data_IF_726835209774
#
_entry.id   IF_726835209774
#
_cell.length_a   1.000
_cell.length_b   1.000
_cell.length_c   1.000
_cell.angle_alpha   90.00
_cell.angle_beta   90.00
_cell.angle_gamma   90.00
#
_symmetry.space_group_name_H-M   'P 1'
#
loop_
_entity.id
_entity.type
_entity.pdbx_description
1 polymer ?
#
# COMPACT_ATOMS: atom_id res chain seq x y z
N UNK A 1 -13.87 -80.66 13.29
CA UNK A 1 -12.78 -79.60 12.30
C UNK A 1 -14.00 -78.32 12.33
N UNK A 2 -12.68 -77.53 13.46
CA UNK A 2 -13.59 -75.98 14.19
C UNK A 2 -13.06 -74.73 12.58
N UNK A 3 -14.08 -74.46 11.95
CA UNK A 3 -13.54 -73.19 11.68
C UNK A 3 -13.70 -71.73 12.21
N UNK A 4 -12.78 -71.03 11.68
CA UNK A 4 -12.44 -70.04 12.62
C UNK A 4 -12.72 -69.06 11.66
N UNK A 5 -13.87 -68.15 12.17
CA UNK A 5 -14.13 -66.74 10.95
C UNK A 5 -13.43 -65.70 12.15
N UNK A 6 -12.80 -65.40 11.26
CA UNK A 6 -11.85 -63.78 11.06
C UNK A 6 -12.67 -62.71 11.07
N UNK A 7 -13.07 -61.83 11.61
CA UNK A 7 -13.59 -60.75 11.78
C UNK A 7 -12.71 -59.55 11.44
N UNK A 8 -13.04 -58.63 9.74
CA UNK A 8 -11.70 -57.17 10.54
C UNK A 8 -12.54 -56.66 11.03
N UNK A 9 -11.71 -56.18 11.91
CA UNK A 9 -11.59 -55.17 12.97
C UNK A 9 -11.59 -53.43 11.93
N UNK A 10 -12.69 -53.04 11.46
CA UNK A 10 -12.59 -51.30 10.66
C UNK A 10 -12.23 -50.48 12.06
N UNK A 11 -10.96 -50.03 11.77
CA UNK A 11 -10.26 -48.67 12.44
C UNK A 11 -10.56 -48.01 11.88
N UNK A 12 -11.95 -46.97 12.06
CA UNK A 12 -12.04 -45.61 11.74
C UNK A 12 -11.59 -44.74 12.56
N UNK A 13 -10.52 -44.53 11.65
CA UNK A 13 -9.64 -43.36 11.85
C UNK A 13 -10.68 -41.68 11.51
N UNK A 14 -10.87 -41.37 12.62
CA UNK A 14 -11.99 -40.06 12.52
C UNK A 14 -10.65 -39.32 12.07
N UNK A 15 -10.43 -38.84 11.35
CA UNK A 15 -9.82 -37.46 11.23
C UNK A 15 -10.32 -36.37 11.69
N UNK A 16 -10.13 -36.11 13.01
CA UNK A 16 -10.62 -34.66 13.16
C UNK A 16 -9.96 -33.26 12.46
N UNK A 17 -10.55 -32.79 11.86
CA UNK A 17 -9.48 -31.68 10.74
C UNK A 17 -9.93 -30.93 12.28
N UNK A 18 -8.75 -30.38 13.27
CA UNK A 18 -8.65 -29.24 13.40
C UNK A 18 -8.83 -28.52 12.66
N UNK A 19 -9.77 -27.49 12.22
CA UNK A 19 -9.96 -26.55 11.32
C UNK A 19 -9.40 -25.36 12.67
N UNK A 20 -7.98 -24.77 12.42
CA UNK A 20 -7.82 -23.56 12.91
C UNK A 20 -8.96 -22.73 12.92
N UNK A 21 -9.61 -22.65 14.34
CA UNK A 21 -10.26 -21.83 14.26
C UNK A 21 -9.78 -20.52 14.66
N UNK A 22 -9.66 -19.79 13.04
CA UNK A 22 -8.98 -18.18 13.33
C UNK A 22 -9.82 -17.49 14.42
N UNK A 23 -9.23 -16.31 15.06
CA UNK A 23 -10.05 -15.95 16.06
C UNK A 23 -10.38 -14.47 15.66
N UNK A 24 -11.60 -14.22 16.40
CA UNK A 24 -12.82 -13.18 15.58
C UNK A 24 -12.60 -11.78 16.30
N UNK A 25 -12.43 -11.32 15.35
CA UNK A 25 -12.48 -9.38 15.99
C UNK A 25 -13.47 -9.27 16.65
N UNK A 26 -14.27 -9.53 16.41
CA UNK A 26 -16.34 -9.17 17.14
C UNK A 26 -15.55 -9.03 18.56
N UNK A 27 -14.47 -9.93 19.27
CA UNK A 27 -14.33 -10.50 20.65
C UNK A 27 -13.42 -8.81 20.95
N UNK A 28 -12.03 -9.20 20.23
CA UNK A 28 -11.27 -7.67 20.37
C UNK A 28 -12.19 -6.30 20.18
N UNK A 29 -13.26 -5.86 19.24
CA UNK A 29 -13.55 -4.98 19.25
C UNK A 29 -14.70 -4.70 20.46
N UNK A 30 -15.54 -5.55 20.96
CA UNK A 30 -16.58 -5.36 21.46
C UNK A 30 -16.05 -5.28 23.07
N UNK A 31 -14.62 -5.20 23.49
CA UNK A 31 -13.93 -5.18 24.96
C UNK A 31 -14.18 -3.72 24.83
N UNK A 32 -14.92 -3.79 26.52
CA UNK A 32 -15.18 -2.66 27.05
C UNK A 32 -14.02 -2.01 27.39
N UNK A 33 -12.94 -2.65 27.46
CA UNK A 33 -11.26 -2.06 27.84
C UNK A 33 -9.97 -1.98 26.90
N UNK A 34 -10.74 -2.02 25.32
CA UNK A 34 -10.16 -1.71 24.38
C UNK A 34 -9.16 -0.83 23.81
N UNK A 35 -9.65 0.61 24.25
CA UNK A 35 -8.90 1.68 24.47
C UNK A 35 -8.09 1.92 25.85
N UNK A 36 -7.86 0.87 26.84
CA UNK A 36 -6.96 0.70 27.22
C UNK A 36 -5.40 -0.31 26.62
N UNK A 37 -5.89 -0.88 26.04
CA UNK A 37 -4.86 -1.28 25.58
C UNK A 37 -3.29 -0.66 24.86
N UNK A 38 -2.53 -1.47 25.30
CA UNK A 38 -0.98 -0.74 25.41
C UNK A 38 -0.52 -0.79 24.09
N UNK A 39 0.43 0.02 24.17
CA UNK A 39 1.15 -0.21 22.94
C UNK A 39 2.37 -1.74 22.73
N UNK A 40 3.17 -1.98 24.25
CA UNK A 40 3.95 -2.54 24.45
C UNK A 40 3.10 -3.83 24.55
N UNK A 41 3.91 -5.06 23.53
CA UNK A 41 3.20 -6.21 23.61
C UNK A 41 1.81 -6.59 23.24
N UNK A 42 1.28 -5.87 22.76
CA UNK A 42 0.06 -5.75 21.46
C UNK A 42 0.40 -7.24 20.31
N UNK A 43 1.18 -7.07 20.03
CA UNK A 43 1.58 -7.37 18.83
C UNK A 43 1.22 -9.11 19.01
N UNK A 44 2.60 -9.17 20.54
CA UNK A 44 2.64 -10.67 21.12
C UNK A 44 1.17 -10.97 22.00
N UNK A 45 0.84 -10.41 22.41
CA UNK A 45 -0.74 -10.41 22.90
C UNK A 45 -1.74 -11.27 22.15
N UNK A 46 -1.64 -10.33 21.03
CA UNK A 46 -2.71 -10.89 19.96
C UNK A 46 -1.94 -11.78 18.59
N UNK A 47 -0.62 -12.59 18.98
CA UNK A 47 -0.20 -13.31 17.68
C UNK A 47 -1.23 -14.16 17.16
N UNK A 48 -2.21 -14.62 17.59
CA UNK A 48 -3.12 -15.55 17.06
C UNK A 48 -3.80 -14.89 15.91
N UNK A 49 -4.37 -13.53 16.37
CA UNK A 49 -4.93 -13.08 15.17
C UNK A 49 -3.65 -12.44 14.13
N UNK A 50 -2.50 -12.85 13.90
CA UNK A 50 -1.29 -12.58 13.01
C UNK A 50 -0.54 -11.12 13.26
N UNK A 51 -1.07 -10.48 13.61
CA UNK A 51 -0.50 -9.67 14.20
C UNK A 51 1.12 -8.68 13.54
N UNK A 52 1.63 -7.84 13.30
CA UNK A 52 2.88 -7.45 13.02
C UNK A 52 3.17 -6.40 13.21
N UNK A 53 4.42 -5.85 13.44
CA UNK A 53 4.68 -4.21 13.64
C UNK A 53 4.76 -3.87 11.86
N UNK A 54 4.19 -2.80 11.99
CA UNK A 54 5.00 -1.92 10.32
C UNK A 54 6.21 -1.33 10.42
N UNK A 55 6.49 -1.29 11.55
CA UNK A 55 7.99 -0.36 11.50
C UNK A 55 8.11 -0.05 13.25
N UNK A 56 10.12 0.05 13.61
CA UNK A 56 10.34 -0.34 14.28
C UNK A 56 10.00 1.06 15.72
N UNK A 57 9.07 2.15 14.99
CA UNK A 57 8.15 3.21 15.59
C UNK A 57 7.18 2.35 16.81
N UNK A 58 6.94 1.64 16.14
CA UNK A 58 5.31 0.59 16.46
C UNK A 58 4.88 1.31 16.69
N UNK A 59 4.26 2.41 15.84
CA UNK A 59 3.29 3.15 15.74
C UNK A 59 1.51 2.41 15.10
N UNK A 60 1.94 1.78 14.53
CA UNK A 60 1.02 1.31 13.28
C UNK A 60 1.31 -0.51 13.26
N UNK A 61 0.38 -1.27 13.84
CA UNK A 61 0.36 -2.70 13.57
C UNK A 61 -0.74 -3.26 12.12
N UNK A 62 -0.39 -4.48 11.84
CA UNK A 62 -1.40 -5.26 10.52
C UNK A 62 -1.53 -6.31 10.48
N UNK A 63 -2.39 -6.97 10.31
CA UNK A 63 -2.97 -8.43 9.71
C UNK A 63 -3.56 -8.67 8.79
N UNK A 64 -2.55 -9.65 7.69
CA UNK A 64 -3.46 -10.06 6.46
C UNK A 64 -3.40 -11.62 6.36
N UNK A 65 -3.55 -12.06 8.09
CA UNK A 65 -3.53 -13.51 8.23
C UNK A 65 -5.25 -13.80 7.88
N UNK A 66 -5.15 -15.22 6.70
CA UNK A 66 -6.35 -15.87 6.04
C UNK A 66 -6.89 -16.42 7.12
N UNK A 67 -6.83 -16.06 8.62
CA UNK A 67 -7.21 -16.95 9.40
C UNK A 67 -8.10 -15.61 10.83
N UNK A 68 -7.84 -14.58 10.10
CA UNK A 68 -8.48 -13.45 10.61
C UNK A 68 -9.88 -13.18 10.18
N UNK A 69 -10.95 -12.98 11.15
CA UNK A 69 -12.40 -13.24 11.31
C UNK A 69 -13.22 -12.36 11.50
N UNK A 70 -13.90 -11.25 10.89
CA UNK A 70 -15.03 -10.84 11.83
C UNK A 70 -16.49 -11.31 11.75
N UNK A 71 -17.51 -11.35 12.94
CA UNK A 71 -18.17 -12.03 12.36
C UNK A 71 -18.22 -13.53 11.72
N UNK A 72 -17.10 -14.07 12.14
CA UNK A 72 -16.96 -15.55 11.58
C UNK A 72 -16.90 -15.85 9.45
N UNK A 73 -16.80 -14.20 9.46
CA UNK A 73 -16.24 -14.30 7.80
C UNK A 73 -14.84 -13.71 8.06
N UNK A 74 -14.11 -13.81 6.60
CA UNK A 74 -12.72 -13.43 6.20
C UNK A 74 -12.42 -12.47 6.20
N UNK A 75 -12.07 -11.28 7.17
CA UNK A 75 -11.78 -10.11 6.32
C UNK A 75 -10.11 -9.84 5.69
N UNK A 76 -10.17 -8.87 4.48
CA UNK A 76 -8.88 -8.46 3.80
C UNK A 76 -7.96 -8.02 4.44
N UNK A 77 -7.88 -7.36 5.72
CA UNK A 77 -6.48 -6.36 6.30
C UNK A 77 -7.59 -6.22 7.52
N UNK A 78 -6.56 -5.54 8.73
CA UNK A 78 -6.93 -5.53 10.02
C UNK A 78 -5.44 -3.94 10.24
N UNK A 79 -6.18 -2.78 10.45
CA UNK A 79 -4.89 -1.84 10.79
C UNK A 79 -5.35 -1.69 12.41
N UNK A 80 -3.98 -0.97 13.09
CA UNK A 80 -4.35 -0.88 14.42
C UNK A 80 -3.34 0.57 14.42
N UNK A 81 -3.92 1.67 14.72
CA UNK A 81 -2.60 2.71 15.46
C UNK A 81 -2.92 3.03 16.62
N UNK A 82 -1.77 3.21 16.99
CA UNK A 82 -1.24 3.77 18.22
C UNK A 82 -1.00 5.13 17.84
N UNK A 83 -1.38 5.80 18.93
CA UNK A 83 -0.59 7.36 19.34
C UNK A 83 -0.48 7.11 20.76
N UNK A 84 1.21 7.72 20.82
CA UNK A 84 1.97 7.19 21.57
C UNK A 84 1.69 5.91 22.27
N UNK A 85 1.23 5.57 23.40
CA UNK A 85 1.53 4.24 24.21
C UNK A 85 0.43 3.56 24.39
N UNK A 86 -0.98 4.40 23.39
CA UNK A 86 -2.24 3.70 23.43
C UNK A 86 -2.94 3.61 21.89
N UNK A 87 -3.72 2.50 22.11
CA UNK A 87 -4.71 2.34 20.94
C UNK A 87 -5.39 3.35 20.33
N UNK A 88 -5.30 4.04 19.40
CA UNK A 88 -6.20 5.21 19.16
C UNK A 88 -7.29 5.06 17.90
N UNK A 89 -7.01 3.63 16.97
CA UNK A 89 -7.94 3.02 16.08
C UNK A 89 -7.72 1.97 15.58
N UNK A 90 -8.36 1.54 15.05
CA UNK A 90 -8.66 0.17 14.39
C UNK A 90 -9.60 0.11 13.38
N UNK A 91 -8.93 -0.11 11.99
CA UNK A 91 -9.50 -0.77 10.80
C UNK A 91 -9.55 -1.70 10.27
N UNK A 92 -10.85 -2.44 9.50
CA UNK A 92 -10.90 -3.42 9.68
C UNK A 92 -11.76 -3.46 7.95
N UNK A 93 -10.56 -3.75 7.06
CA UNK A 93 -10.59 -4.06 5.60
C UNK A 93 -11.72 -5.49 4.80
N UNK A 94 -12.71 -5.39 5.08
CA UNK A 94 -13.82 -6.40 5.31
C UNK A 94 -13.90 -6.78 3.37
N UNK A 95 -14.15 -6.28 2.50
CA UNK A 95 -13.91 -6.02 1.17
C UNK A 95 -13.21 -5.06 0.55
N UNK A 96 -12.24 -5.15 -0.56
CA UNK A 96 -11.80 -4.77 -1.02
C UNK A 96 -11.46 -5.11 -2.34
N UNK A 97 -12.17 -4.42 -3.66
CA UNK A 97 -11.86 -4.96 -4.78
C UNK A 97 -10.39 -5.73 -5.60
N UNK A 98 -9.59 -4.69 -5.21
CA UNK A 98 -8.01 -5.38 -5.28
C UNK A 98 -7.45 -6.34 -4.59
N UNK A 99 -8.21 -7.04 -3.20
CA UNK A 99 -7.65 -8.31 -2.45
C UNK A 99 -8.82 -9.69 -3.27
N UNK A 100 -10.33 -9.06 -3.31
CA UNK A 100 -11.44 -10.19 -3.23
C UNK A 100 -12.05 -10.44 -4.60
N UNK A 101 -11.49 -9.44 -5.64
CA UNK A 101 -12.10 -9.22 -6.77
C UNK A 101 -13.36 -8.88 -7.14
N UNK A 102 -13.69 -8.58 -8.44
CA UNK A 102 -15.27 -7.83 -8.17
C UNK A 102 -16.38 -8.58 -7.90
N UNK A 103 -17.05 -8.05 -6.91
CA UNK A 103 -18.66 -8.45 -6.28
C UNK A 103 -19.72 -7.89 -7.18
N UNK A 104 -20.99 -8.53 -7.60
CA UNK A 104 -21.62 -8.25 -7.83
C UNK A 104 -22.58 -7.19 -7.13
N UNK A 105 -23.80 -6.69 -8.20
CA UNK A 105 -24.38 -5.74 -6.93
C UNK A 105 -25.22 -6.59 -5.52
N UNK A 106 -25.55 -7.62 -6.27
CA UNK A 106 -26.89 -8.04 -4.89
C UNK A 106 -25.72 -9.12 -3.76
N UNK A 107 -24.64 -9.53 -4.39
CA UNK A 107 -23.67 -10.30 -3.06
C UNK A 107 -22.98 -8.49 -2.42
N UNK A 108 -22.87 -7.51 -2.68
CA UNK A 108 -22.30 -6.54 -1.96
C UNK A 108 -23.34 -6.34 -0.81
N UNK A 109 -24.70 -5.88 -1.36
CA UNK A 109 -25.72 -5.59 -0.69
C UNK A 109 -26.28 -6.67 0.21
N UNK A 110 -26.08 -8.18 0.14
CA UNK A 110 -25.81 -9.00 1.30
C UNK A 110 -25.01 -9.48 2.04
N UNK A 111 -23.29 -8.57 1.48
CA UNK A 111 -22.56 -8.51 2.71
C UNK A 111 -22.68 -7.40 3.61
N UNK A 112 -23.36 -6.30 3.35
CA UNK A 112 -23.64 -4.73 3.98
C UNK A 112 -24.85 -5.34 4.79
N UNK A 113 -25.60 -5.98 4.42
CA UNK A 113 -26.98 -6.44 5.34
C UNK A 113 -26.63 -7.06 6.78
N UNK A 114 -25.94 -7.88 6.05
CA UNK A 114 -24.98 -8.73 7.08
C UNK A 114 -24.20 -7.83 8.22
N UNK A 115 -23.19 -7.20 7.80
CA UNK A 115 -22.39 -6.42 8.89
C UNK A 115 -23.59 -5.89 9.67
N UNK A 116 -24.39 -5.12 8.41
CA UNK A 116 -25.03 -4.40 9.80
C UNK A 116 -26.04 -4.98 10.50
N UNK A 117 -26.28 -6.25 10.47
CA UNK A 117 -27.16 -6.73 11.67
C UNK A 117 -26.26 -7.50 12.52
N UNK A 118 -25.23 -7.86 12.40
CA UNK A 118 -23.99 -8.23 13.32
C UNK A 118 -23.68 -6.85 14.54
N UNK A 119 -23.45 -5.76 13.92
CA UNK A 119 -23.25 -4.86 14.23
C UNK A 119 -24.28 -4.05 15.19
N UNK A 120 -25.67 -4.36 14.79
CA UNK A 120 -26.77 -3.88 15.59
C UNK A 120 -26.89 -5.08 17.11
N UNK A 121 -26.38 -6.61 16.82
CA UNK A 121 -26.34 -7.00 17.56
C UNK A 121 -25.10 -7.31 18.72
N UNK A 122 -24.21 -6.40 17.75
CA UNK A 122 -22.60 -6.52 18.92
C UNK A 122 -23.00 -5.13 19.62
N UNK A 123 -23.48 -3.97 19.24
CA UNK A 123 -23.44 -2.93 19.91
C UNK A 123 -24.69 -2.67 20.38
N UNK A 124 -25.82 -2.92 20.56
CA UNK A 124 -27.20 -3.23 21.21
C UNK A 124 -27.86 -1.97 20.68
N UNK A 125 -27.28 -1.49 20.10
CA UNK A 125 -27.80 0.05 19.20
C UNK A 125 -28.27 0.15 18.24
N UNK A 126 -29.01 0.85 17.32
CA UNK A 126 -29.67 1.48 16.03
C UNK A 126 -28.61 2.04 15.74
N UNK A 127 -27.81 2.13 14.58
CA UNK A 127 -26.66 2.95 13.61
C UNK A 127 -27.79 3.97 13.05
N UNK A 128 -27.03 5.32 13.39
CA UNK A 128 -27.44 6.71 12.63
C UNK A 128 -26.87 6.59 11.28
N UNK A 129 -28.14 6.35 10.43
CA UNK A 129 -27.72 6.94 8.68
C UNK A 129 -26.74 8.14 8.61
N UNK A 130 -25.30 8.11 8.28
CA UNK A 130 -24.78 9.31 8.15
C UNK A 130 -24.64 10.04 6.50
N UNK A 131 -25.24 8.86 5.52
CA UNK A 131 -25.79 9.69 4.34
C UNK A 131 -24.29 9.37 3.45
N UNK A 132 -24.30 9.92 2.26
CA UNK A 132 -23.27 9.87 1.27
C UNK A 132 -22.54 11.13 1.69
N UNK A 133 -21.23 10.64 2.56
CA UNK A 133 -20.15 11.51 3.09
C UNK A 133 -19.15 11.02 1.91
N UNK A 134 -19.05 12.40 1.43
CA UNK A 134 -17.36 12.74 0.34
C UNK A 134 -16.25 12.52 1.20
N UNK A 135 -15.69 11.37 1.44
CA UNK A 135 -14.40 11.39 1.38
C UNK A 135 -13.48 12.67 0.39
N UNK A 136 -12.34 13.16 1.17
CA UNK A 136 -11.81 14.13 0.10
C UNK A 136 -11.61 13.38 -1.56
N UNK A 137 -11.19 12.36 -1.17
CA UNK A 137 -11.01 11.35 -2.04
C UNK A 137 -12.15 10.65 -2.97
N UNK A 138 -13.05 9.62 -2.35
CA UNK A 138 -14.14 9.17 -2.84
C UNK A 138 -15.07 8.94 -2.27
N UNK A 139 -16.84 8.85 -2.78
CA UNK A 139 -17.57 9.06 -2.39
C UNK A 139 -18.04 7.64 -1.71
N UNK A 140 -18.16 7.87 -0.44
CA UNK A 140 -19.08 6.69 0.89
C UNK A 140 -19.85 6.82 1.14
N UNK A 141 -20.60 5.57 1.64
CA UNK A 141 -21.97 5.75 2.64
C UNK A 141 -21.40 5.26 3.64
N UNK A 142 -22.11 6.00 4.49
CA UNK A 142 -21.39 5.76 6.30
C UNK A 142 -22.74 5.14 7.10
N UNK A 143 -22.57 4.28 7.87
CA UNK A 143 -23.23 4.24 9.02
C UNK A 143 -22.44 3.95 10.07
N UNK A 144 -23.27 5.01 11.45
CA UNK A 144 -22.19 4.82 12.34
C UNK A 144 -23.43 4.55 13.78
N UNK A 145 -22.76 3.40 14.16
CA UNK A 145 -23.28 3.30 15.76
C UNK A 145 -22.09 3.92 16.67
N UNK A 146 -22.66 4.68 18.07
CA UNK A 146 -21.95 4.91 19.28
C UNK A 146 -22.86 3.92 19.99
N UNK A 147 -21.41 3.46 20.75
CA UNK A 147 -21.97 3.13 22.14
C UNK A 147 -21.31 4.06 23.32
N UNK A 148 -21.17 4.14 24.73
CA UNK A 148 -20.35 4.64 25.87
C UNK A 148 -19.06 4.82 25.13
N UNK A 149 -17.79 3.63 24.91
CA UNK A 149 -16.56 3.77 24.97
C UNK A 149 -16.10 3.84 23.11
N UNK A 150 -17.21 2.96 22.20
CA UNK A 150 -16.33 3.23 20.77
C UNK A 150 -17.43 3.68 19.86
N UNK A 151 -17.56 4.18 19.13
CA UNK A 151 -17.54 4.79 17.41
C UNK A 151 -17.50 3.58 16.48
N UNK A 152 -18.09 2.85 16.11
CA UNK A 152 -18.60 1.71 14.52
C UNK A 152 -18.36 2.95 13.45
N UNK A 153 -18.00 2.88 12.64
CA UNK A 153 -18.15 3.87 11.63
C UNK A 153 -18.07 2.57 10.41
N UNK A 154 -18.91 2.10 9.74
CA UNK A 154 -19.48 0.91 8.28
C UNK A 154 -19.42 1.87 7.50
N UNK A 155 -18.39 2.08 6.51
CA UNK A 155 -18.30 2.39 5.03
C UNK A 155 -18.59 2.10 4.10
N UNK A 156 -18.90 2.60 3.01
CA UNK A 156 -18.61 0.94 1.81
C UNK A 156 -18.48 2.36 0.37
N UNK A 157 -17.90 1.70 -0.76
CA UNK A 157 -18.16 2.63 -1.75
C UNK A 157 -18.02 1.39 -3.08
N UNK A 158 -18.53 2.33 -4.13
CA UNK A 158 -19.21 1.51 -5.12
C UNK A 158 -19.32 2.51 -6.53
N UNK A 159 -19.36 1.80 -7.76
CA UNK A 159 -19.27 2.69 -9.11
C UNK A 159 -20.61 2.29 -9.25
N UNK A 160 -21.82 3.93 -9.43
CA UNK A 160 -22.69 3.10 -9.94
C UNK A 160 -22.36 3.22 -11.94
N UNK A 161 -23.75 1.92 -12.27
CA UNK A 161 -23.99 1.41 -13.59
C UNK A 161 -24.49 2.43 -14.08
N UNK A 162 -24.26 2.79 -15.24
CA UNK A 162 -24.57 3.75 -16.07
C UNK A 162 -24.38 3.27 -17.84
N UNK A 163 -25.93 2.78 -18.00
CA UNK A 163 -26.13 2.02 -19.09
C UNK A 163 -25.37 3.05 -20.53
N UNK A 164 -25.52 3.89 -20.29
CA UNK A 164 -25.71 5.01 -21.28
C UNK A 164 -24.07 4.88 -22.05
N UNK A 165 -23.19 5.20 -20.91
CA UNK A 165 -21.85 4.96 -21.54
C UNK A 165 -21.32 3.74 -20.71
N UNK A 166 -21.86 2.77 -20.93
CA UNK A 166 -21.33 1.41 -20.56
C UNK A 166 -20.67 1.44 -19.04
N UNK A 167 -20.58 1.98 -18.28
CA UNK A 167 -20.12 1.81 -17.15
C UNK A 167 -20.57 0.80 -16.42
N UNK A 168 -20.51 -0.48 -15.69
CA UNK A 168 -20.46 -1.53 -15.13
C UNK A 168 -20.74 -1.28 -13.44
N UNK A 169 -21.41 -1.38 -12.79
CA UNK A 169 -21.25 -1.45 -11.40
C UNK A 169 -20.49 -2.43 -10.98
N UNK A 170 -19.70 -1.69 -9.86
CA UNK A 170 -18.52 -2.31 -9.29
C UNK A 170 -18.40 -1.71 -7.97
N UNK A 171 -18.16 -2.20 -7.04
CA UNK A 171 -17.99 -2.65 -5.70
C UNK A 171 -16.59 -2.08 -5.55
N UNK A 172 -16.25 -1.05 -4.51
CA UNK A 172 -14.67 -0.46 -4.11
C UNK A 172 -14.48 -1.39 -2.83
N UNK A 173 -15.21 -0.74 -1.52
CA UNK A 173 -14.72 -1.35 -1.00
C UNK A 173 -15.56 -1.21 0.17
N UNK A 174 -15.76 -1.97 1.34
CA UNK A 174 -16.64 -2.14 2.52
C UNK A 174 -15.25 -2.45 3.72
N UNK A 175 -15.54 -0.63 4.56
CA UNK A 175 -14.20 -1.06 5.68
C UNK A 175 -15.20 -0.54 6.77
N UNK A 176 -14.67 -1.11 8.17
CA UNK A 176 -15.16 -0.98 9.28
C UNK A 176 -14.37 -0.65 10.27
N UNK A 177 -14.21 0.98 10.79
CA UNK A 177 -13.59 1.93 11.72
C UNK A 177 -13.94 1.91 12.74
N UNK A 178 -13.16 1.82 13.81
CA UNK A 178 -13.73 1.61 15.39
C UNK A 178 -12.55 2.27 16.14
N UNK A 179 -13.63 3.36 16.70
CA UNK A 179 -12.51 4.92 17.61
C UNK A 179 -13.19 4.83 18.93
N UNK A 180 -12.39 5.34 19.79
CA UNK A 180 -12.82 5.70 21.04
C UNK A 180 -14.12 7.09 20.73
N UNK A 181 -14.66 6.60 22.01
CA UNK A 181 -16.71 7.34 21.71
C UNK A 181 -15.97 8.43 21.61
N UNK A 182 -14.94 9.49 22.16
CA UNK A 182 -14.74 10.97 22.30
C UNK A 182 -14.05 11.17 21.17
N UNK A 183 -13.84 10.32 19.99
CA UNK A 183 -13.47 11.43 19.13
C UNK A 183 -14.22 11.57 17.57
N UNK A 184 -13.79 13.02 16.98
CA UNK A 184 -14.93 12.97 16.44
C UNK A 184 -15.83 11.98 15.58
N UNK A 185 -17.06 12.48 15.15
CA UNK A 185 -18.13 11.38 14.72
C UNK A 185 -17.95 10.60 13.51
N UNK A 186 -16.60 11.13 12.49
CA UNK A 186 -16.07 10.71 11.34
C UNK A 186 -14.42 10.83 11.16
N UNK A 187 -13.72 9.93 10.68
CA UNK A 187 -12.66 10.27 11.04
C UNK A 187 -12.40 11.51 9.32
N UNK A 188 -13.00 10.93 8.33
CA UNK A 188 -13.39 12.33 7.44
C UNK A 188 -13.45 13.92 8.24
N UNK A 189 -14.16 13.59 9.39
CA UNK A 189 -14.17 15.45 9.60
C UNK A 189 -12.58 15.15 10.71
N UNK A 190 -11.88 14.35 10.98
CA UNK A 190 -10.99 14.56 11.15
C UNK A 190 -9.73 15.17 10.16
N UNK A 191 -9.96 14.21 8.90
CA UNK A 191 -9.75 14.77 7.74
C UNK A 191 -10.00 16.24 7.13
N UNK A 192 -11.08 16.28 7.75
CA UNK A 192 -11.40 17.52 6.86
C UNK A 192 -11.08 18.67 8.23
N UNK A 193 -10.71 18.16 9.45
CA UNK A 193 -10.58 19.07 10.36
C UNK A 193 -8.22 18.94 10.25
N UNK A 194 -8.18 18.22 9.40
CA UNK A 194 -6.33 18.11 9.42
C UNK A 194 -6.49 19.11 7.63
N UNK A 195 -7.41 18.79 7.14
CA UNK A 195 -7.67 19.75 5.88
C UNK A 195 -7.77 21.02 6.26
N UNK A 196 -8.34 21.61 7.36
CA UNK A 196 -8.24 23.19 8.02
C UNK A 196 -6.83 23.73 7.87
N UNK A 197 -6.46 25.13 7.82
CA UNK A 197 -5.35 25.55 7.37
C UNK A 197 -4.04 25.32 8.15
N UNK A 198 -3.13 24.34 7.67
CA UNK A 198 -2.22 24.17 8.91
C UNK A 198 -1.56 24.90 9.54
N UNK A 199 -1.88 25.07 10.61
CA UNK A 199 -1.24 26.44 11.23
C UNK A 199 0.14 27.03 11.10
N UNK A 200 1.04 25.62 10.83
CA UNK A 200 2.56 26.12 10.11
C UNK A 200 2.30 25.31 9.28
N UNK A 201 3.40 25.57 8.15
CA UNK A 201 3.81 24.73 6.56
C UNK A 201 4.54 23.86 7.13
N UNK A 202 4.09 23.08 6.31
CA UNK A 202 5.60 21.47 6.51
C UNK A 202 6.69 21.55 6.07
N UNK A 203 7.42 21.64 7.46
CA UNK A 203 8.46 21.53 7.64
C UNK A 203 9.55 20.50 7.09
N UNK A 204 9.73 20.29 6.18
CA UNK A 204 10.36 19.13 5.10
C UNK A 204 11.84 19.00 5.68
N UNK A 205 12.77 20.12 5.46
CA UNK A 205 14.33 19.54 5.77
C UNK A 205 14.18 19.63 7.40
N UNK A 206 12.96 20.09 8.91
CA UNK A 206 13.51 19.23 9.70
C UNK A 206 12.87 17.82 9.62
N UNK A 207 12.49 17.18 8.94
CA UNK A 207 12.76 15.58 8.96
C UNK A 207 13.92 14.85 8.12
N UNK A 208 15.57 15.69 7.90
CA UNK A 208 16.04 14.82 7.63
C UNK A 208 17.30 14.99 8.29
N UNK A 209 17.31 13.82 8.44
CA UNK A 209 18.68 13.18 9.63
C UNK A 209 20.09 13.26 8.76
N UNK A 210 21.19 13.73 9.12
CA UNK A 210 22.44 13.57 8.73
C UNK A 210 23.48 12.69 10.10
N UNK A 211 23.39 11.43 9.45
CA UNK A 211 24.34 10.70 9.99
C UNK A 211 25.87 10.88 9.88
N UNK A 212 26.36 10.29 11.46
CA UNK A 212 28.01 9.83 11.25
C UNK A 212 28.53 8.60 10.16
N UNK A 213 27.57 8.26 9.84
CA UNK A 213 27.99 7.31 8.56
C UNK A 213 28.18 7.37 7.29
N UNK A 214 27.54 9.34 7.11
CA UNK A 214 27.76 9.95 5.65
C UNK A 214 26.18 10.09 5.42
N UNK A 215 24.96 9.20 5.71
CA UNK A 215 23.74 8.47 5.27
C UNK A 215 22.79 10.02 5.46
N UNK A 216 22.39 10.33 4.70
CA UNK A 216 21.01 11.79 4.71
C UNK A 216 19.74 10.83 4.43
N UNK A 217 18.88 11.10 5.47
CA UNK A 217 17.63 10.53 5.03
C UNK A 217 16.91 11.25 5.96
N UNK A 218 15.62 11.27 4.56
CA UNK A 218 14.10 11.77 5.63
C UNK A 218 13.88 10.58 6.78
N UNK A 219 13.42 10.95 8.00
CA UNK A 219 12.90 10.07 8.84
C UNK A 219 11.32 9.98 8.95
N UNK A 220 10.63 9.41 9.99
CA UNK A 220 8.86 9.49 10.27
C UNK A 220 8.12 9.39 8.72
N UNK A 221 8.57 8.47 7.76
CA UNK A 221 7.81 8.13 6.38
C UNK A 221 7.22 7.04 6.87
N UNK A 222 6.27 6.87 7.17
CA UNK A 222 5.37 6.06 7.55
C UNK A 222 5.51 4.06 7.13
N UNK A 223 5.56 3.27 7.36
CA UNK A 223 5.40 1.89 6.34
C UNK A 223 3.78 1.82 6.29
N UNK A 224 3.11 1.52 5.39
CA UNK A 224 2.32 0.60 4.74
C UNK A 224 2.85 -0.78 3.93
N UNK A 225 2.29 -1.62 4.23
CA UNK A 225 2.41 -3.04 4.04
C UNK A 225 1.51 -3.44 2.62
N UNK A 226 1.50 -3.48 1.10
CA UNK A 226 0.67 -3.35 0.45
C UNK A 226 -0.10 -4.96 0.39
N UNK A 227 1.03 -5.68 0.85
CA UNK A 227 -0.05 -7.27 0.76
C UNK A 227 0.84 -8.24 -0.57
N UNK A 228 -0.05 -8.81 -0.49
CA UNK A 228 0.41 -10.14 -2.02
C UNK A 228 -0.31 -9.01 -2.82
N UNK A 229 -1.11 -7.85 -3.03
CA UNK A 229 -1.55 -7.54 -3.97
C UNK A 229 -0.57 -6.43 -4.97
N UNK A 230 -0.76 -5.92 -6.30
CA UNK A 230 -0.53 -5.58 -7.01
C UNK A 230 -0.38 -3.78 -6.45
N UNK A 231 -0.35 -3.15 -5.21
CA UNK A 231 -0.77 -2.09 -4.70
C UNK A 231 0.51 -1.29 -4.50
N UNK A 232 1.65 -1.45 -4.75
CA UNK A 232 3.08 -0.92 -4.89
C UNK A 232 2.09 0.74 -4.83
N UNK A 233 1.71 1.06 -5.81
CA UNK A 233 1.94 2.68 -6.33
C UNK A 233 1.06 3.19 -5.28
N UNK A 234 -0.02 2.51 -4.40
CA UNK A 234 -1.27 2.65 -3.86
C UNK A 234 -0.35 3.27 -2.47
N UNK A 235 0.15 1.73 -2.14
CA UNK A 235 0.69 2.10 -0.68
C UNK A 235 1.65 3.18 -0.66
N UNK A 236 2.85 2.87 -1.69
CA UNK A 236 3.78 3.86 -1.90
C UNK A 236 2.84 5.77 -1.53
N UNK A 237 2.10 6.26 -2.32
CA UNK A 237 1.46 7.16 -2.50
C UNK A 237 1.00 7.48 -0.97
N UNK A 238 0.28 6.19 -0.32
CA UNK A 238 -0.53 6.74 0.87
C UNK A 238 0.55 6.76 1.96
N UNK A 239 2.14 6.42 1.67
CA UNK A 239 2.86 6.51 2.74
C UNK A 239 3.22 7.87 2.73
N UNK A 240 3.07 8.39 1.67
CA UNK A 240 4.17 9.73 1.43
C UNK A 240 2.63 10.80 1.72
N UNK A 241 1.55 10.57 1.53
CA UNK A 241 0.49 11.20 2.17
C UNK A 241 0.01 11.32 3.63
N UNK A 242 0.25 10.10 4.44
CA UNK A 242 0.39 10.37 5.57
C UNK A 242 1.88 10.89 5.84
N UNK A 243 3.11 11.03 5.73
CA UNK A 243 4.32 11.47 5.92
C UNK A 243 3.94 13.28 5.91
N UNK A 244 3.11 13.75 4.98
CA UNK A 244 2.45 15.19 5.26
C UNK A 244 1.29 15.38 5.77
N UNK A 245 0.90 14.15 6.80
CA UNK A 245 -0.58 14.28 8.05
C UNK A 245 -1.76 14.39 6.47
N UNK A 246 -1.53 14.04 5.08
CA UNK A 246 -2.88 13.57 4.75
C UNK A 246 -3.85 12.26 4.63
N UNK A 247 -5.14 12.36 5.70
CA UNK A 247 -5.62 11.43 6.22
C UNK A 247 -6.26 10.46 5.06
N UNK A 248 -5.28 10.09 3.99
CA UNK A 248 -5.98 9.14 3.26
C UNK A 248 -5.40 7.50 3.01
N UNK A 249 -6.51 6.47 3.01
CA UNK A 249 -5.96 5.18 2.97
C UNK A 249 -6.04 4.41 1.96
N UNK A 250 -5.39 3.36 1.86
CA UNK A 250 -5.25 2.23 0.39
C UNK A 250 -6.37 2.29 -0.63
N UNK A 251 -7.52 1.96 0.34
CA UNK A 251 -8.83 1.44 -0.37
C UNK A 251 -9.17 3.22 -0.95
N UNK A 252 -9.21 3.82 -0.50
CA UNK A 252 -9.89 5.09 -1.31
C UNK A 252 -8.71 5.85 -2.40
N UNK A 253 -7.50 5.63 -2.34
CA UNK A 253 -6.37 5.51 -2.88
C UNK A 253 -6.42 4.54 -4.48
N UNK A 254 -6.77 2.88 -3.95
CA UNK A 254 -7.35 2.35 -4.62
C UNK A 254 -8.19 1.94 -5.71
N UNK A 255 -9.13 2.87 -5.07
CA UNK A 255 -10.31 3.12 -5.73
C UNK A 255 -10.61 4.50 -6.33
N UNK A 256 -9.63 5.36 -6.49
CA UNK A 256 -9.19 6.30 -7.37
C UNK A 256 -8.46 6.15 -8.56
N UNK A 257 -7.69 5.04 -8.27
CA UNK A 257 -6.22 4.25 -9.57
C UNK A 257 -7.57 3.29 -10.15
N UNK A 258 -8.87 3.39 -9.83
CA UNK A 258 -9.02 2.13 -10.43
C UNK A 258 -8.62 0.94 -10.57
N UNK A 259 -7.93 0.63 -9.50
CA UNK A 259 -6.78 -0.87 -9.32
C UNK A 259 -7.67 -1.89 -9.14
N UNK A 260 -6.77 -3.24 -9.57
CA UNK A 260 -8.23 -4.25 -9.33
C UNK A 260 -6.66 -5.23 -9.25
N UNK A 261 -6.95 -6.82 -8.61
CA UNK A 261 -6.39 -7.90 -8.49
C UNK A 261 -5.73 -8.33 -9.54
N UNK A 262 -6.19 -8.03 -10.49
CA UNK A 262 -5.91 -8.77 -11.71
C UNK A 262 -5.18 -7.74 -12.64
N UNK A 263 -4.81 -6.63 -12.34
CA UNK A 263 -4.23 -5.47 -13.34
C UNK A 263 -3.06 -4.66 -12.38
N UNK A 264 -3.42 -4.43 -10.92
CA UNK A 264 -2.52 -3.69 -10.37
C UNK A 264 -2.83 -2.37 -10.03
N UNK A 265 -1.99 -1.41 -9.91
CA UNK A 265 -2.17 -0.33 -10.25
C UNK A 265 -1.41 0.79 -11.35
N UNK A 266 -1.83 1.68 -12.10
CA UNK A 266 -1.19 2.37 -13.09
C UNK A 266 -0.92 3.66 -12.50
N UNK A 267 0.64 3.75 -12.96
CA UNK A 267 0.80 5.36 -12.13
C UNK A 267 0.51 6.44 -12.54
N UNK A 268 0.06 6.29 -13.93
CA UNK A 268 -0.87 7.32 -14.88
C UNK A 268 -1.92 7.28 -14.12
N UNK A 269 -2.96 6.47 -13.84
CA UNK A 269 -4.03 6.08 -13.08
C UNK A 269 -4.10 6.96 -12.21
N UNK A 270 -3.39 6.47 -11.24
CA UNK A 270 -3.12 7.06 -9.67
C UNK A 270 -3.02 8.58 -9.94
N UNK A 271 -1.91 8.94 -10.86
CA UNK A 271 -1.57 10.57 -10.63
C UNK A 271 -2.57 11.51 -11.50
N UNK A 272 -3.39 11.10 -12.28
CA UNK A 272 -4.09 11.25 -12.57
C UNK A 272 -4.74 12.18 -12.00
N UNK A 273 -5.47 11.11 -11.29
CA UNK A 273 -6.67 11.16 -10.20
C UNK A 273 -6.57 12.07 -9.11
N UNK A 274 -4.99 11.53 -8.33
CA UNK A 274 -4.24 13.15 -7.60
C UNK A 274 -4.31 14.20 -8.06
N UNK A 275 -3.84 14.28 -9.22
CA UNK A 275 -3.81 15.30 -9.69
C UNK A 275 -4.92 16.65 -9.55
N UNK A 276 -6.57 15.82 -9.96
CA UNK A 276 -7.78 16.36 -9.79
C UNK A 276 -8.04 16.62 -8.42
N UNK A 277 -7.87 15.70 -7.44
CA UNK A 277 -7.81 15.81 -6.52
C UNK A 277 -7.04 17.22 -5.29
N UNK A 278 -5.96 17.69 -5.98
CA UNK A 278 -4.55 18.08 -6.00
C UNK A 278 -5.37 19.46 -4.61
N UNK A 279 -5.84 20.39 -4.99
CA UNK A 279 -6.34 20.92 -4.29
C UNK A 279 -7.18 20.70 -2.90
N UNK A 280 -8.12 19.53 -3.52
CA UNK A 280 -8.67 19.26 -1.54
C UNK A 280 -7.74 18.31 -0.58
N UNK A 281 -6.62 17.56 -1.48
CA UNK A 281 -5.80 16.89 -0.76
C UNK A 281 -4.27 17.92 0.19
N UNK A 282 -4.33 19.42 -0.64
CA UNK A 282 -3.28 19.89 -0.19
C UNK A 282 -2.45 19.49 -0.42
N UNK A 283 -2.42 18.76 -1.83
CA UNK A 283 -0.72 18.12 -2.34
C UNK A 283 -0.73 18.04 -4.14
N UNK A 284 0.74 18.52 -4.49
CA UNK A 284 0.86 18.47 -5.51
C UNK A 284 1.24 17.46 -6.32
N UNK A 285 1.48 16.86 -7.37
CA UNK A 285 2.27 15.98 -8.18
C UNK A 285 3.27 16.67 -9.35
N UNK A 286 4.62 16.40 -8.99
CA UNK A 286 5.30 16.93 -9.62
C UNK A 286 6.30 15.69 -10.14
N UNK A 287 6.22 15.75 -11.98
CA UNK A 287 7.06 14.51 -12.33
C UNK A 287 8.67 15.11 -12.33
N UNK A 288 9.52 14.08 -12.19
CA UNK A 288 10.89 14.75 -12.00
C UNK A 288 11.23 13.67 -13.62
N UNK A 289 11.26 12.78 -13.26
CA UNK A 289 11.70 12.08 -14.72
C UNK A 289 10.94 11.07 -14.85
N UNK A 290 10.42 10.95 -16.74
CA UNK A 290 9.78 10.00 -17.43
C UNK A 290 10.79 9.26 -18.39
N UNK A 291 10.40 8.30 -18.09
CA UNK A 291 11.02 7.19 -19.27
C UNK A 291 10.25 7.15 -20.60
N UNK A 292 10.38 8.17 -21.37
CA UNK A 292 9.40 8.63 -22.62
C UNK A 292 9.97 7.55 -23.41
N UNK A 293 9.05 7.63 -24.73
CA UNK A 293 9.34 6.42 -25.85
C UNK A 293 10.57 6.92 -26.42
N UNK A 294 11.40 7.97 -26.73
CA UNK A 294 12.47 8.50 -27.22
C UNK A 294 13.78 8.06 -26.21
N UNK A 295 13.67 8.18 -24.89
CA UNK A 295 14.53 7.54 -23.77
C UNK A 295 14.75 6.18 -24.15
N UNK A 296 13.43 5.48 -24.35
CA UNK A 296 13.29 3.98 -24.44
C UNK A 296 14.13 3.57 -25.88
N UNK A 297 14.03 4.03 -26.57
CA UNK A 297 14.45 3.50 -28.52
C UNK A 297 16.16 4.54 -28.00
N UNK A 298 16.39 5.55 -27.43
CA UNK A 298 17.62 5.35 -27.30
C UNK A 298 18.84 4.83 -26.18
N UNK A 299 17.66 4.00 -25.12
CA UNK A 299 18.58 2.98 -24.50
C UNK A 299 18.60 1.47 -25.45
N UNK A 300 17.05 1.20 -26.07
CA UNK A 300 17.37 -0.37 -26.89
C UNK A 300 18.52 -0.19 -28.15
N UNK A 301 18.98 1.46 -28.40
CA UNK A 301 20.04 1.09 -29.58
C UNK A 301 21.46 1.00 -29.12
N UNK A 302 21.85 1.79 -27.91
CA UNK A 302 22.87 1.94 -27.29
C UNK A 302 22.72 0.39 -26.49
N UNK A 303 22.13 0.03 -25.90
CA UNK A 303 21.99 -1.65 -26.09
C UNK A 303 22.45 -2.63 -26.87
N UNK A 304 21.62 -2.33 -27.71
CA UNK A 304 22.23 -2.89 -29.00
C UNK A 304 23.21 -2.99 -29.41
N UNK A 305 23.98 -1.80 -29.39
CA UNK A 305 25.17 -1.35 -30.21
C UNK A 305 26.38 -2.24 -28.90
N UNK A 306 26.03 -2.12 -27.65
CA UNK A 306 26.95 -3.09 -26.84
C UNK A 306 26.74 -4.18 -27.18
N UNK A 307 25.47 -5.07 -27.01
CA UNK A 307 25.04 -6.89 -27.53
C UNK A 307 26.11 -7.08 -28.83
N UNK A 308 26.10 -6.37 -29.69
CA UNK A 308 26.77 -6.70 -30.94
C UNK A 308 27.82 -6.97 -30.51
N UNK A 309 28.59 -6.10 -30.03
CA UNK A 309 30.20 -6.20 -29.23
C UNK A 309 30.32 -7.12 -28.22
N UNK A 310 29.75 -7.33 -27.76
CA UNK A 310 29.91 -9.08 -26.51
C UNK A 310 29.18 -9.81 -27.45
N UNK A 311 29.11 -9.83 -28.45
CA UNK A 311 28.24 -11.27 -29.18
C UNK A 311 27.18 -11.81 -28.24
N UNK A 312 26.15 -10.84 -28.30
CA UNK A 312 24.83 -11.36 -27.26
C UNK A 312 23.74 -10.87 -28.39
N UNK A 313 22.62 -11.04 -27.90
CA UNK A 313 21.43 -11.15 -28.35
C UNK A 313 20.39 -9.57 -28.54
N UNK A 314 20.57 -9.12 -29.50
CA UNK A 314 20.16 -7.90 -29.61
C UNK A 314 18.48 -7.57 -29.58
N UNK A 315 17.67 -6.57 -28.72
CA UNK A 315 16.14 -6.61 -28.71
C UNK A 315 15.64 -6.40 -29.85
N UNK A 316 14.93 -7.11 -30.45
CA UNK A 316 14.35 -6.63 -31.64
C UNK A 316 13.70 -5.25 -31.74
N UNK A 317 13.13 -4.82 -33.09
CA UNK A 317 12.23 -4.12 -33.45
C UNK A 317 10.67 -4.29 -32.83
N UNK A 318 10.28 -3.59 -31.95
CA UNK A 318 8.65 -3.67 -31.17
C UNK A 318 7.93 -3.37 -32.02
N UNK A 319 8.32 -2.42 -33.18
CA UNK A 319 6.94 -1.48 -34.66
C UNK A 319 6.09 -0.34 -33.23
N UNK A 320 5.01 -0.19 -33.76
CA UNK A 320 4.56 0.55 -33.02
C UNK A 320 3.47 0.64 -31.95
N UNK A 321 4.01 -0.27 -31.07
CA UNK A 321 3.83 -0.60 -29.59
C UNK A 321 4.74 -0.99 -28.90
N UNK A 322 5.62 0.13 -28.02
CA UNK A 322 6.10 -0.49 -26.75
C UNK A 322 5.99 -1.35 -25.82
N UNK A 323 6.38 -2.34 -25.60
CA UNK A 323 5.69 -3.06 -24.55
C UNK A 323 7.25 -2.82 -23.81
N UNK A 324 7.20 -1.51 -22.62
CA UNK A 324 8.67 -1.39 -21.97
C UNK A 324 9.06 -3.01 -20.92
N UNK A 325 7.90 -3.68 -20.32
CA UNK A 325 8.54 -5.01 -19.52
C UNK A 325 9.22 -5.75 -20.26
N UNK A 326 8.51 -5.93 -21.78
CA UNK A 326 8.82 -6.89 -22.81
C UNK A 326 10.54 -6.38 -23.01
N UNK A 327 10.92 -5.53 -23.03
CA UNK A 327 11.77 -5.25 -23.88
C UNK A 327 12.81 -4.97 -22.66
N UNK A 328 12.86 -4.77 -21.24
CA UNK A 328 13.56 -5.13 -20.22
C UNK A 328 13.40 -6.62 -19.92
N UNK A 329 12.83 -7.37 -20.34
CA UNK A 329 12.95 -8.70 -20.03
C UNK A 329 13.77 -9.69 -20.71
N UNK A 330 13.99 -8.82 -21.93
CA UNK A 330 15.28 -9.81 -22.66
C UNK A 330 16.46 -8.83 -22.95
N UNK A 331 16.23 -7.84 -21.96
CA UNK A 331 17.94 -7.52 -22.01
C UNK A 331 18.70 -7.76 -20.82
N UNK A 332 19.96 -8.19 -21.39
CA UNK A 332 20.71 -8.29 -20.11
C UNK A 332 21.46 -7.89 -19.35
N UNK A 333 21.35 -8.16 -18.29
CA UNK A 333 21.39 -7.24 -16.84
C UNK A 333 23.01 -6.53 -16.71
N UNK A 334 23.56 -6.96 -17.07
CA UNK A 334 25.10 -6.35 -17.76
C UNK A 334 25.76 -5.51 -18.66
N UNK A 335 24.67 -6.09 -19.44
CA UNK A 335 24.79 -4.77 -21.03
C UNK A 335 23.82 -3.34 -20.77
N UNK A 336 22.97 -3.82 -19.79
CA UNK A 336 21.97 -3.06 -19.65
C UNK A 336 22.39 -1.66 -18.65
N UNK A 337 23.09 -2.20 -17.89
CA UNK A 337 24.36 -1.42 -16.94
C UNK A 337 25.13 -0.68 -17.25
N UNK A 338 25.65 -1.24 -18.48
CA UNK A 338 26.34 -0.47 -19.20
C UNK A 338 25.85 0.63 -20.16
N UNK A 339 25.03 0.31 -20.50
CA UNK A 339 23.95 0.93 -21.48
C UNK A 339 23.33 2.07 -20.87
N UNK A 340 22.88 1.81 -19.60
CA UNK A 340 22.48 3.31 -18.66
C UNK A 340 23.63 3.99 -17.94
N UNK A 341 24.98 3.58 -18.03
CA UNK A 341 26.26 4.12 -17.10
C UNK A 341 27.03 4.89 -18.20
N UNK A 342 26.97 4.35 -19.53
CA UNK A 342 28.10 4.38 -20.67
C UNK A 342 28.02 6.24 -20.36
N UNK A 343 27.00 6.80 -20.11
CA UNK A 343 27.35 8.54 -19.87
C UNK A 343 27.34 8.72 -18.17
N UNK A 344 27.97 8.91 -17.73
CA UNK A 344 28.18 8.97 -16.56
C UNK A 344 27.03 10.53 -16.03
N UNK A 345 26.99 11.32 -16.95
CA UNK A 345 26.16 12.58 -16.69
C UNK A 345 24.57 11.99 -16.37
N UNK A 346 24.14 10.93 -17.03
CA UNK A 346 22.78 10.21 -16.87
C UNK A 346 22.86 10.12 -14.83
N UNK A 347 23.82 9.34 -14.39
CA UNK A 347 23.77 8.69 -13.03
C UNK A 347 24.12 10.22 -12.06
N UNK A 348 25.01 11.11 -12.48
CA UNK A 348 24.99 12.39 -11.89
C UNK A 348 23.82 13.28 -11.83
N UNK A 349 23.28 13.40 -12.82
CA UNK A 349 21.89 13.56 -13.08
C UNK A 349 20.51 13.41 -11.56
N UNK A 350 21.02 12.14 -11.98
CA UNK A 350 19.97 11.28 -11.04
C UNK A 350 20.36 11.89 -9.65
N UNK A 351 21.62 10.96 -9.04
CA UNK A 351 22.30 11.56 -7.78
C UNK A 351 22.13 13.04 -7.21
N UNK A 352 21.98 13.81 -7.93
CA UNK A 352 21.86 15.26 -7.65
C UNK A 352 20.54 15.57 -7.46
N UNK A 353 19.40 14.72 -8.59
CA UNK A 353 18.11 15.02 -8.63
C UNK A 353 17.63 14.26 -7.06
N UNK A 354 18.15 13.49 -6.82
CA UNK A 354 18.12 12.23 -4.95
C UNK A 354 17.97 13.44 -4.65
N UNK A 355 19.79 13.83 -4.13
CA UNK A 355 19.68 15.20 -3.39
C UNK A 355 19.14 15.97 -3.15
N UNK A 356 18.92 16.83 -4.06
CA UNK A 356 17.99 18.06 -4.09
C UNK A 356 16.25 17.68 -3.41
N UNK A 357 15.80 16.86 -3.44
CA UNK A 357 14.50 15.85 -2.75
C UNK A 357 14.45 15.94 -1.58
N UNK A 358 15.84 15.13 -1.23
CA UNK A 358 15.66 14.77 -0.18
C UNK A 358 16.48 15.62 0.93
N UNK A 359 17.10 16.43 0.70
CA UNK A 359 17.56 17.74 1.11
C UNK A 359 16.35 18.59 1.46
N UNK A 360 15.47 18.85 0.82
CA UNK A 360 14.23 19.58 1.09
C UNK A 360 13.14 18.55 2.22
N UNK A 361 13.47 17.64 2.38
CA UNK A 361 12.37 16.51 3.09
C UNK A 361 11.13 16.24 2.17
N UNK A 362 11.52 15.74 0.79
CA UNK A 362 10.70 15.21 0.13
C UNK A 362 11.06 13.69 -0.58
N UNK A 363 10.18 13.11 -0.18
CA UNK A 363 10.48 11.63 -0.75
C UNK A 363 10.41 11.03 -2.52
N UNK A 364 10.66 10.61 -2.58
CA UNK A 364 10.90 10.77 -4.63
C UNK A 364 10.12 9.18 -4.57
N UNK A 365 9.05 9.03 -4.68
CA UNK A 365 7.99 8.23 -6.12
C UNK A 365 8.80 7.34 -6.96
N UNK A 366 9.57 6.15 -6.78
CA UNK A 366 10.65 5.77 -7.16
C UNK A 366 10.02 4.76 -8.50
N UNK A 367 9.74 4.42 -9.84
CA UNK A 367 9.17 3.13 -10.21
C UNK A 367 10.74 2.67 -10.76
N UNK A 368 10.59 1.52 -11.01
CA UNK A 368 11.64 0.60 -11.30
C UNK A 368 11.35 -0.51 -11.47
N UNK A 369 12.10 -1.23 -12.64
CA UNK A 369 12.38 -2.58 -13.14
C UNK A 369 13.07 -3.68 -12.02
N UNK A 370 12.36 -4.37 -11.31
CA UNK A 370 12.86 -5.39 -10.63
C UNK A 370 13.58 -6.45 -11.23
N UNK A 371 14.48 -7.44 -10.88
CA UNK A 371 15.19 -8.22 -11.29
C UNK A 371 16.48 -7.85 -12.20
N UNK A 372 16.71 -6.65 -12.40
CA UNK A 372 17.71 -6.48 -13.25
C UNK A 372 19.14 -6.24 -12.23
N UNK A 373 18.78 -6.34 -11.25
CA UNK A 373 20.45 -5.86 -10.40
C UNK A 373 20.20 -7.16 -8.75
N UNK A 374 20.97 -7.35 -8.45
CA UNK A 374 21.42 -8.16 -7.60
C UNK A 374 20.35 -7.00 -6.12
N UNK A 375 19.77 -8.33 -5.46
CA UNK A 375 19.17 -6.90 -4.09
C UNK A 375 19.08 -8.37 -3.51
N UNK A 376 19.02 -8.09 -2.26
CA UNK A 376 18.23 -9.36 -0.86
C UNK A 376 16.55 -8.96 -0.43
N UNK A 377 15.85 -9.90 -0.91
CA UNK A 377 14.52 -9.99 -0.24
C UNK A 377 13.95 -9.23 -1.21
N UNK A 378 14.06 -9.00 -2.26
CA UNK A 378 13.37 -9.13 -3.81
C UNK A 378 12.79 -10.27 -4.37
N UNK A 379 11.38 -9.98 -4.81
CA UNK A 379 10.65 -10.80 -5.75
C UNK A 379 11.47 -11.41 -6.98
N UNK A 380 11.44 -12.55 -6.71
CA UNK A 380 11.95 -13.14 -8.05
C UNK A 380 11.27 -12.74 -9.48
N UNK A 381 11.73 -12.84 -10.78
CA UNK A 381 11.28 -12.17 -11.93
C UNK A 381 11.44 -10.58 -12.11
N UNK A 382 11.50 -10.51 -13.17
CA UNK A 382 11.55 -9.05 -13.91
C UNK A 382 10.17 -8.44 -14.09
N UNK A 383 9.49 -6.86 -13.34
CA UNK A 383 8.97 -6.59 -13.42
C UNK A 383 8.68 -4.91 -12.88
N UNK A 384 7.39 -4.13 -13.13
CA UNK A 384 7.22 -3.26 -12.65
C UNK A 384 7.15 -3.11 -11.09
N UNK A 385 7.93 -1.85 -10.47
CA UNK A 385 7.22 -1.70 -9.08
C UNK A 385 7.61 -0.17 -8.57
N UNK A 386 6.43 0.42 -7.77
CA UNK A 386 6.95 1.68 -6.87
C UNK A 386 7.50 1.60 -5.76
N UNK A 387 8.71 2.09 -5.47
CA UNK A 387 9.37 2.14 -4.00
C UNK A 387 9.64 3.73 -3.49
N UNK A 388 10.08 3.94 -2.45
CA UNK A 388 10.27 5.31 -1.88
C UNK A 388 11.68 5.43 -2.17
N UNK A 389 12.37 6.54 -2.65
CA UNK A 389 13.77 6.72 -2.01
C UNK A 389 13.63 7.85 -0.79
N UNK A 390 14.13 7.54 -0.23
CA UNK A 390 14.33 8.15 1.21
C UNK A 390 15.77 8.63 1.27
N UNK A 391 16.15 8.59 0.96
CA UNK A 391 17.72 9.32 1.86
C UNK A 391 18.81 8.99 0.29
N UNK A 392 19.93 9.19 0.47
CA UNK A 392 21.55 8.83 0.07
C UNK A 392 23.16 8.53 0.74
N UNK A 393 23.40 8.00 0.64
CA UNK A 393 25.14 8.38 1.28
C UNK A 393 25.97 8.71 0.12
N UNK A 394 26.64 9.85 0.01
CA UNK A 394 27.75 10.36 -0.90
C UNK A 394 29.18 9.72 -0.72
N UNK A 395 29.45 9.30 0.63
CA UNK A 395 30.79 8.38 0.77
C UNK A 395 30.91 7.27 0.17
N UNK A 396 30.05 6.32 0.38
CA UNK A 396 29.38 5.56 -0.26
C UNK A 396 29.19 4.99 -1.53
N UNK A 397 28.76 6.63 -2.38
CA UNK A 397 28.11 6.25 -3.33
C UNK A 397 26.53 5.62 -3.21
N UNK A 398 25.70 5.24 -2.61
CA UNK A 398 24.65 4.87 -2.44
C UNK A 398 23.39 5.42 -2.33
N UNK A 399 22.28 4.82 -2.77
CA UNK A 399 20.64 5.65 -2.75
C UNK A 399 19.94 4.58 -1.38
N UNK A 400 19.59 5.37 -0.54
CA UNK A 400 18.87 4.44 -0.05
C UNK A 400 16.97 4.76 -0.09
N UNK A 401 16.80 4.03 0.07
CA UNK A 401 15.01 3.97 -0.14
C UNK A 401 14.35 2.60 1.29
N UNK A 402 12.82 2.47 0.57
CA UNK A 402 11.76 2.20 0.97
C UNK A 402 10.71 1.44 0.32
N UNK A 403 11.03 -0.04 0.73
CA UNK A 403 9.64 -0.74 -0.26
C UNK A 403 8.84 -0.59 0.81
N UNK A 404 7.36 -1.03 -0.08
CA UNK A 404 5.82 -1.18 0.50
C UNK A 404 5.56 -2.57 1.21
N UNK A 405 6.56 -3.48 1.30
CA UNK A 405 6.19 -4.57 1.87
C UNK A 405 6.79 -5.42 3.10
N UNK A 406 6.04 -4.37 3.86
CA UNK A 406 6.00 -4.36 5.61
C UNK A 406 7.77 -4.66 6.29
N UNK A 407 7.51 -5.15 7.38
CA UNK A 407 8.95 -5.34 8.28
C UNK A 407 9.86 -5.43 7.70
N UNK A 408 11.04 -4.86 7.91
CA UNK A 408 12.11 -5.51 7.44
C UNK A 408 13.04 -4.56 5.92
N UNK A 409 11.72 -3.80 5.59
CA UNK A 409 11.83 -2.86 3.70
C UNK A 409 11.69 -1.59 4.35
N UNK A 410 12.12 -1.20 5.47
CA UNK A 410 12.01 0.15 5.49
C UNK A 410 12.94 1.22 5.29
N UNK A 411 13.93 0.36 5.24
CA UNK A 411 15.37 0.95 4.67
C UNK A 411 16.52 -0.13 3.90
N UNK A 412 16.64 0.50 2.48
CA UNK A 412 17.58 -0.71 2.31
C UNK A 412 18.18 0.17 1.45
N UNK A 413 19.07 -0.21 0.60
CA UNK A 413 20.42 0.70 0.07
C UNK A 413 20.85 -0.15 -1.07
N UNK A 414 21.37 0.46 -2.37
CA UNK A 414 21.98 0.04 -3.34
C UNK A 414 23.03 1.22 -3.98
N UNK A 415 23.82 0.84 -4.64
CA UNK A 415 24.88 1.66 -5.59
C UNK A 415 24.10 2.31 -6.36
N UNK A 416 24.57 3.79 -6.60
CA UNK A 416 23.48 4.57 -7.20
C UNK A 416 23.56 4.82 -8.79
N UNK A 417 25.12 3.56 -9.40
CA UNK A 417 24.91 3.27 -10.72
C UNK A 417 23.47 1.78 -11.55
N UNK A 418 23.45 1.17 -10.37
CA UNK A 418 22.63 0.05 -10.15
C UNK A 418 21.05 0.78 -9.55
N UNK A 419 20.48 1.91 -9.05
CA UNK A 419 19.81 2.53 -8.74
C UNK A 419 19.24 2.99 -10.26
N UNK A 420 20.16 4.11 -10.54
CA UNK A 420 20.32 4.31 -12.24
C UNK A 420 19.81 3.22 -13.10
N UNK A 421 20.41 2.40 -13.28
CA UNK A 421 20.32 1.26 -14.17
C UNK A 421 18.94 0.67 -14.16
N UNK A 422 17.97 0.55 -13.14
CA UNK A 422 16.57 -0.11 -13.05
C UNK A 422 15.52 1.03 -12.87
N UNK A 423 15.73 2.57 -12.93
CA UNK A 423 15.19 3.52 -12.63
C UNK A 423 14.51 3.57 -13.89
N UNK A 424 12.71 3.81 -13.63
CA UNK A 424 12.04 3.73 -15.17
C UNK A 424 11.21 5.26 -15.13
N UNK A 425 11.17 5.57 -13.81
CA UNK A 425 10.12 6.93 -13.72
C UNK A 425 10.92 7.73 -12.17
N UNK A 426 10.74 8.97 -12.03
CA UNK A 426 10.66 9.65 -10.46
C UNK A 426 9.65 10.70 -10.65
N UNK A 427 8.93 10.60 -9.60
CA UNK A 427 7.79 11.47 -8.93
C UNK A 427 7.90 12.08 -7.88
N UNK A 428 7.55 13.03 -7.28
CA UNK A 428 6.99 13.40 -6.07
C UNK A 428 5.65 13.89 -6.15
N UNK A 429 5.35 13.84 -4.60
CA UNK A 429 3.88 14.27 -4.23
C UNK A 429 4.52 15.43 -2.92
N UNK A 430 4.11 16.77 -2.82
CA UNK A 430 4.30 17.99 -2.31
C UNK A 430 3.22 18.56 -1.40
N UNK A 431 3.59 18.81 -0.52
CA UNK A 431 2.39 19.74 0.09
C UNK A 431 1.91 21.37 -0.61
N UNK A 432 1.24 21.39 -0.77
CA UNK A 432 0.65 22.44 -1.29
C UNK A 432 0.93 23.81 0.09
N UNK A 433 1.77 24.54 -0.13
CA UNK A 433 1.79 25.50 1.10
C UNK A 433 0.74 26.86 0.53
N UNK A 434 0.19 27.43 1.38
CA UNK A 434 -0.67 28.70 0.94
C UNK A 434 0.31 29.76 0.60
#
# INVERSE_FOLDING_TARGET
>A
MKMFLRLPVLLAMAFLALQARGEDLAALISSPDLWQTQREGFAEQHRDLGFYWLSAAQDRAETHSKGVTLFSKPVCEVDVDFQGEKLAGLTVSIYNRGDAGDLSKPEMYALLVNEVQQLNALTKVQYANQGQEASDAVKAVAFLWQTPVSKFLLEYSFTKEVKTRNIPFRAQFVRLRVTPAEKPKSFLAEALASAAPRETAFDGPSHVKKEASGDVRIETVPMVDQGEKGYCVVATAERVMRYYGVPVDENELAELANSSAAAGTSNEAMFASLKKLSERLRVRIRPIQELDVREILALMSEYNRLARREHEPEIPDQGQMLKVQKIYEAMKPDILKKARTHNHAGVDRFEQTVQDNIDQGIPVLWSVMLGLVPESNAPKGIGGHMRLIIGYNRETNEILYSDSWGPGHELKRMPADDAWTITTGMDAIEPIED
#
